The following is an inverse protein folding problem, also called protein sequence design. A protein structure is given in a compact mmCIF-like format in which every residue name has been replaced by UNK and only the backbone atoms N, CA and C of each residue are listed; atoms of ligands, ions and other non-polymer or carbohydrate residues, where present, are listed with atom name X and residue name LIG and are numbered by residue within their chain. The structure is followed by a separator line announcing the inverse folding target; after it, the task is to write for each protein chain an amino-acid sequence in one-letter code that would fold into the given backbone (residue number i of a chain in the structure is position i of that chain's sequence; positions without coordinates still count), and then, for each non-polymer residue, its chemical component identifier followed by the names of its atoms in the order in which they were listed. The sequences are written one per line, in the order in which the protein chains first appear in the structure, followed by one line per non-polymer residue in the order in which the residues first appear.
data_IF_223250467007
#
_entry.id   IF_223250467007
#
_cell.length_a   1.000
_cell.length_b   1.000
_cell.length_c   1.000
_cell.angle_alpha   90.00
_cell.angle_beta   90.00
_cell.angle_gamma   90.00
#
_symmetry.space_group_name_H-M   'P 1'
#
loop_
_entity.id
_entity.type
_entity.pdbx_description
1 polymer ?
#
# COMPACT_ATOMS: atom_id res chain seq x y z
N UNK A 1 -10.93 11.84 -79.33
CA UNK A 1 -10.51 12.16 -77.73
C UNK A 1 -10.51 11.95 -76.55
N UNK A 2 -9.85 10.57 -76.16
CA UNK A 2 -10.83 9.78 -75.07
C UNK A 2 -10.99 10.84 -73.47
N UNK A 3 -11.59 11.02 -72.85
CA UNK A 3 -11.91 11.89 -71.72
C UNK A 3 -11.30 10.54 -70.64
N UNK A 4 -10.36 10.68 -70.16
CA UNK A 4 -9.80 9.51 -68.42
C UNK A 4 -11.00 10.19 -67.43
N UNK A 5 -11.47 9.13 -67.14
CA UNK A 5 -12.24 9.01 -65.96
C UNK A 5 -11.07 8.76 -64.71
N UNK A 6 -10.81 10.09 -63.95
CA UNK A 6 -10.01 9.72 -62.27
C UNK A 6 -10.89 8.36 -62.00
N UNK A 7 -10.14 8.18 -60.86
CA UNK A 7 -10.99 7.16 -59.53
C UNK A 7 -11.29 7.82 -58.39
N UNK A 8 -12.18 8.21 -58.36
CA UNK A 8 -12.51 8.74 -56.84
C UNK A 8 -11.19 7.67 -55.33
N UNK A 9 -10.98 8.36 -54.80
CA UNK A 9 -10.57 8.02 -53.27
C UNK A 9 -11.77 6.84 -53.02
N UNK A 10 -11.98 5.62 -52.90
CA UNK A 10 -12.62 5.05 -51.69
C UNK A 10 -12.06 5.75 -51.01
N UNK A 11 -13.06 6.59 -50.02
CA UNK A 11 -13.44 6.59 -48.13
C UNK A 11 -13.31 5.24 -47.43
N UNK A 12 -12.11 5.33 -46.67
CA UNK A 12 -11.53 4.22 -45.57
C UNK A 12 -12.97 4.20 -44.97
N UNK A 13 -13.36 3.16 -44.11
CA UNK A 13 -14.27 2.86 -43.05
C UNK A 13 -13.58 3.31 -41.94
N UNK A 14 -14.31 4.61 -41.17
CA UNK A 14 -13.62 4.93 -39.86
C UNK A 14 -13.33 3.71 -38.93
N UNK A 15 -12.35 3.28 -38.72
CA UNK A 15 -11.78 2.46 -37.71
C UNK A 15 -12.12 2.80 -36.67
N UNK A 16 -13.04 2.19 -35.70
CA UNK A 16 -13.38 2.64 -34.04
C UNK A 16 -12.33 2.73 -33.81
N UNK A 17 -11.85 3.99 -33.11
CA UNK A 17 -10.51 4.24 -32.28
C UNK A 17 -11.04 3.56 -31.38
N UNK A 18 -10.08 2.21 -30.74
CA UNK A 18 -9.81 1.63 -29.74
C UNK A 18 -9.79 2.71 -28.53
N UNK A 19 -10.59 3.11 -28.20
CA UNK A 19 -10.96 3.90 -26.67
C UNK A 19 -9.58 2.87 -25.96
N UNK A 20 -8.40 3.83 -25.66
CA UNK A 20 -7.37 3.55 -25.14
C UNK A 20 -7.87 2.66 -23.82
N UNK A 21 -7.85 1.64 -23.66
CA UNK A 21 -8.50 0.65 -22.41
C UNK A 21 -7.82 1.22 -21.12
N UNK A 22 -9.16 2.36 -20.92
CA UNK A 22 -9.02 2.41 -19.22
C UNK A 22 -8.10 1.47 -18.59
N UNK A 23 -7.08 2.36 -17.86
CA UNK A 23 -6.37 1.72 -17.02
C UNK A 23 -7.14 1.38 -15.78
N UNK A 24 -7.92 0.60 -15.99
CA UNK A 24 -8.94 -0.40 -14.41
C UNK A 24 -7.89 -1.02 -14.00
N UNK A 25 -7.28 0.06 -13.15
CA UNK A 25 -6.65 0.06 -11.64
C UNK A 25 -7.75 -0.50 -11.06
N UNK A 26 -7.84 -1.81 -11.20
CA UNK A 26 -9.22 -2.52 -10.45
C UNK A 26 -8.73 -3.19 -9.02
N UNK A 27 -9.22 -1.66 -7.92
CA UNK A 27 -9.22 -1.95 -6.42
C UNK A 27 -9.31 -3.42 -6.10
N UNK A 28 -8.33 -3.91 -5.80
CA UNK A 28 -8.54 -5.34 -4.95
C UNK A 28 -7.88 -5.37 -3.84
N UNK A 29 -8.83 -5.56 -2.73
CA UNK A 29 -8.62 -5.70 -1.46
C UNK A 29 -7.86 -6.91 -0.77
N UNK A 30 -8.19 -7.96 -1.68
CA UNK A 30 -7.82 -9.08 -1.30
C UNK A 30 -5.98 -9.10 -1.90
N UNK A 31 -5.86 -8.21 -2.83
CA UNK A 31 -4.47 -8.17 -3.73
C UNK A 31 -3.88 -7.58 -2.55
N UNK A 32 -4.08 -6.47 -1.81
CA UNK A 32 -3.84 -5.28 -1.28
C UNK A 32 -3.53 -5.98 0.24
N UNK A 33 -4.46 -6.50 0.73
CA UNK A 33 -4.33 -6.82 2.29
C UNK A 33 -2.97 -8.28 1.86
N UNK A 34 -3.30 -9.01 1.19
CA UNK A 34 -2.14 -10.12 0.34
C UNK A 34 -0.93 -9.40 0.73
N UNK A 35 -0.49 -8.09 -0.04
CA UNK A 35 0.89 -7.25 0.40
C UNK A 35 0.90 -6.93 1.22
N UNK A 36 0.09 -6.39 1.98
CA UNK A 36 0.30 -5.58 3.42
C UNK A 36 0.88 -7.07 4.57
N UNK A 37 0.46 -8.24 4.18
CA UNK A 37 0.51 -9.02 4.87
C UNK A 37 2.30 -9.56 5.02
N UNK A 38 2.54 -9.48 3.44
CA UNK A 38 3.71 -10.35 2.62
C UNK A 38 4.86 -8.86 3.52
N UNK A 39 4.34 -7.60 3.32
CA UNK A 39 5.10 -6.08 4.05
C UNK A 39 4.98 -6.40 5.84
N UNK A 40 4.49 -7.47 6.57
CA UNK A 40 4.54 -7.67 8.04
C UNK A 40 5.11 -8.80 8.20
N UNK A 41 5.06 -9.73 6.92
CA UNK A 41 5.90 -11.14 7.18
C UNK A 41 7.44 -11.00 7.00
N UNK A 42 7.71 -9.97 6.14
CA UNK A 42 8.76 -9.59 5.94
C UNK A 42 9.67 -8.80 7.44
N UNK A 43 9.04 -8.24 8.27
CA UNK A 43 9.22 -7.85 9.31
C UNK A 43 9.45 -8.64 10.49
N UNK A 44 10.77 -8.91 10.57
CA UNK A 44 11.39 -9.82 11.59
C UNK A 44 11.54 -9.11 12.69
N UNK A 45 11.06 -7.92 13.40
CA UNK A 45 11.10 -7.86 14.16
C UNK A 45 10.47 -8.52 15.28
N UNK A 46 10.91 -9.07 16.68
CA UNK A 46 10.66 -9.51 17.51
C UNK A 46 9.77 -8.92 18.75
N UNK A 47 8.40 -8.95 18.63
CA UNK A 47 7.39 -8.28 19.15
C UNK A 47 7.78 -8.61 20.39
N UNK A 48 7.95 -10.06 20.88
CA UNK A 48 7.78 -10.12 22.20
C UNK A 48 9.08 -9.90 22.91
N UNK A 49 10.13 -9.64 22.53
CA UNK A 49 11.37 -9.04 22.64
C UNK A 49 10.71 -7.62 22.93
N UNK A 50 10.81 -6.76 21.72
CA UNK A 50 10.93 -5.97 21.48
C UNK A 50 9.99 -4.36 22.46
N UNK A 51 9.01 -4.91 22.95
CA UNK A 51 7.23 -4.14 23.16
C UNK A 51 6.68 -4.41 24.33
N UNK A 52 7.25 -4.66 25.76
CA UNK A 52 6.67 -3.67 26.68
C UNK A 52 6.14 -2.58 26.49
N UNK A 53 6.77 -1.32 26.42
CA UNK A 53 6.28 0.03 25.81
C UNK A 53 5.26 0.20 24.94
N UNK A 54 6.09 -0.35 23.76
CA UNK A 54 4.93 -0.43 22.56
C UNK A 54 3.48 -0.71 22.72
N UNK A 55 3.56 -1.68 23.38
CA UNK A 55 1.98 -2.58 23.76
C UNK A 55 1.60 -1.88 24.70
N UNK A 56 2.44 -1.38 25.79
CA UNK A 56 1.75 0.01 26.83
C UNK A 56 1.51 0.87 26.42
N UNK A 57 2.06 1.70 25.13
CA UNK A 57 1.16 2.79 24.26
C UNK A 57 -0.11 2.35 23.70
N UNK A 58 0.02 0.89 23.21
CA UNK A 58 -1.67 0.65 22.17
C UNK A 58 -2.53 1.00 23.30
N UNK A 59 -2.53 -0.13 24.45
CA UNK A 59 -3.53 0.07 25.46
C UNK A 59 -3.84 1.51 25.55
N UNK A 60 -2.85 2.39 25.92
CA UNK A 60 -3.50 4.08 26.19
C UNK A 60 -4.24 4.38 24.57
N UNK A 61 -4.11 3.68 23.62
CA UNK A 61 -5.09 4.02 22.50
C UNK A 61 -3.90 4.81 21.48
N UNK A 62 -2.69 4.66 21.51
CA UNK A 62 -1.68 5.35 20.71
C UNK A 62 -0.87 4.38 19.97
N UNK A 63 -1.59 3.85 19.21
CA UNK A 63 -1.18 2.68 17.71
C UNK A 63 -0.51 3.11 17.35
N UNK A 64 -0.85 4.78 17.11
CA UNK A 64 0.15 5.18 15.58
C UNK A 64 1.32 6.03 16.11
N UNK A 65 1.53 6.21 17.70
CA UNK A 65 3.14 6.60 18.03
C UNK A 65 4.00 5.32 18.07
N UNK A 66 3.20 4.16 18.25
CA UNK A 66 3.90 2.86 18.89
C UNK A 66 4.76 2.80 17.43
N UNK A 67 3.51 2.83 16.27
CA UNK A 67 4.37 2.33 14.83
C UNK A 67 5.20 3.18 14.48
N UNK A 68 5.05 4.76 14.95
CA UNK A 68 6.32 5.54 14.38
C UNK A 68 7.62 5.13 14.95
N UNK A 69 7.29 5.24 16.60
CA UNK A 69 8.57 4.58 17.15
C UNK A 69 9.05 3.56 16.70
N UNK A 70 8.88 2.40 16.25
CA UNK A 70 9.22 1.70 16.30
C UNK A 70 9.92 0.93 14.41
N UNK A 71 8.87 2.08 13.71
CA UNK A 71 9.18 2.12 11.99
C UNK A 71 10.45 2.85 12.23
N UNK A 72 10.78 3.73 12.83
CA UNK A 72 11.90 4.07 13.20
C UNK A 72 13.54 3.87 13.79
N UNK A 73 12.99 2.81 14.77
CA UNK A 73 13.79 1.94 15.39
C UNK A 73 14.56 1.18 14.22
N UNK A 74 13.47 0.60 13.97
CA UNK A 74 13.62 -0.35 12.68
C UNK A 74 14.65 0.41 11.61
N UNK A 75 14.07 0.93 10.85
CA UNK A 75 14.40 1.88 9.62
C UNK A 75 15.94 2.03 10.11
N UNK A 76 16.66 2.58 11.24
CA UNK A 76 17.87 3.16 11.64
C UNK A 76 18.64 1.50 11.32
N UNK A 77 18.03 0.43 11.67
CA UNK A 77 19.18 -0.59 11.95
C UNK A 77 18.91 -1.66 9.89
N UNK A 78 18.09 -0.68 9.43
CA UNK A 78 17.90 -1.45 8.20
C UNK A 78 17.84 -0.15 6.95
N UNK A 79 18.56 0.70 6.71
CA UNK A 79 19.02 1.42 5.85
C UNK A 79 18.75 1.53 4.36
N UNK A 80 18.93 -0.05 3.73
CA UNK A 80 18.52 -0.52 2.78
C UNK A 80 16.72 -0.22 2.43
N UNK A 81 16.30 0.07 3.69
CA UNK A 81 14.73 -0.49 3.28
C UNK A 81 14.02 1.09 3.37
N UNK A 82 13.19 1.43 2.71
CA UNK A 82 12.50 2.58 2.86
C UNK A 82 11.79 2.47 4.09
N UNK A 83 11.51 4.01 4.96
CA UNK A 83 10.48 4.00 6.21
C UNK A 83 9.43 3.55 5.84
N UNK A 84 8.89 3.85 4.11
CA UNK A 84 7.02 3.88 4.29
C UNK A 84 7.17 2.17 4.20
N UNK A 85 7.75 1.26 3.53
CA UNK A 85 7.55 0.49 3.58
C UNK A 85 7.74 -0.50 4.92
N UNK A 86 8.68 -0.22 5.77
CA UNK A 86 8.99 -0.55 7.14
C UNK A 86 7.92 -0.12 8.20
N UNK A 87 7.18 1.12 7.84
CA UNK A 87 6.12 1.70 8.80
C UNK A 87 4.65 0.92 8.19
N UNK A 88 4.90 0.35 7.02
CA UNK A 88 3.49 -0.77 6.37
C UNK A 88 3.94 -2.02 7.06
N UNK A 89 5.06 -2.49 7.17
CA UNK A 89 5.28 -3.83 7.85
C UNK A 89 4.94 -3.53 9.03
N UNK A 90 5.23 -2.95 10.42
CA UNK A 90 5.22 -2.52 11.39
C UNK A 90 4.03 -2.58 11.70
N UNK A 91 3.24 -1.91 11.43
CA UNK A 91 1.84 -1.29 11.61
C UNK A 91 0.74 -2.81 11.55
N UNK A 92 1.30 -3.71 10.61
CA UNK A 92 0.60 -5.24 10.36
C UNK A 92 0.80 -6.10 11.57
N UNK A 93 2.56 -5.63 11.34
CA UNK A 93 2.94 -6.99 12.47
C UNK A 93 2.56 -6.46 14.22
N UNK A 94 2.69 -5.77 14.01
CA UNK A 94 2.16 -4.73 15.52
C UNK A 94 0.97 -5.27 16.04
N UNK A 95 0.02 -5.20 14.90
CA UNK A 95 -1.29 -5.26 14.71
C UNK A 95 -1.46 -6.97 15.25
N UNK A 96 -0.91 -7.67 14.31
CA UNK A 96 -1.44 -9.14 14.25
C UNK A 96 -0.97 -9.14 15.81
N UNK A 97 0.63 -8.77 16.30
CA UNK A 97 0.48 -9.44 18.02
C UNK A 97 -0.11 -8.67 18.97
N UNK A 98 -1.11 -7.30 18.88
CA UNK A 98 -2.10 -7.11 19.69
C UNK A 98 -3.19 -8.33 19.50
N UNK A 99 -3.90 -8.31 18.87
CA UNK A 99 -4.78 -9.20 18.44
C UNK A 99 -4.67 -11.07 18.57
N UNK A 100 -3.02 -11.12 18.42
CA UNK A 100 -3.10 -12.66 19.50
C UNK A 100 -2.91 -11.90 20.83
N UNK A 101 -2.66 -11.43 21.43
CA UNK A 101 -2.33 -11.03 23.25
C UNK A 101 -3.63 -10.49 23.85
N UNK A 102 -4.11 -9.57 22.79
CA UNK A 102 -5.40 -8.69 23.65
C UNK A 102 -6.24 -7.80 22.39
N UNK A 103 -7.13 -9.25 22.31
CA UNK A 103 -7.66 -8.91 20.78
C UNK A 103 -9.29 -8.10 21.04
N UNK A 104 -8.92 -7.71 22.20
CA UNK A 104 -10.25 -6.67 22.22
C UNK A 104 -10.10 -5.39 22.15
N UNK A 105 -8.32 -5.21 22.29
CA UNK A 105 -8.01 -3.79 21.98
C UNK A 105 -7.87 -3.42 20.14
N UNK A 106 -8.33 -4.53 19.28
CA UNK A 106 -8.69 -4.25 17.81
C UNK A 106 -8.74 -4.00 17.37
N UNK A 107 -9.53 -2.84 16.93
CA UNK A 107 -10.20 -2.28 15.97
C UNK A 107 -10.08 -2.08 14.51
N UNK A 108 -10.90 -2.47 14.00
CA UNK A 108 -10.47 -2.76 12.54
C UNK A 108 -10.04 -1.82 11.62
N UNK A 109 -10.67 -0.14 12.24
CA UNK A 109 -10.05 1.19 11.63
C UNK A 109 -8.60 1.70 12.04
N UNK A 110 -8.51 1.02 13.32
CA UNK A 110 -7.24 1.47 13.52
C UNK A 110 -6.11 1.69 12.93
N UNK A 111 -5.62 0.67 12.00
CA UNK A 111 -4.90 0.33 10.98
C UNK A 111 -4.61 1.11 9.40
N UNK A 112 -5.92 1.52 8.83
CA UNK A 112 -6.74 2.50 7.68
C UNK A 112 -6.53 3.57 8.60
N UNK A 113 -6.60 4.46 10.30
CA UNK A 113 -6.34 5.28 10.50
C UNK A 113 -4.87 5.76 10.77
N UNK A 114 -3.94 5.43 10.85
CA UNK A 114 -2.37 4.90 11.05
C UNK A 114 -1.89 5.14 9.59
N UNK A 115 -2.14 4.77 8.52
CA UNK A 115 -1.53 4.53 7.29
C UNK A 115 -2.28 5.90 7.03
N UNK A 116 -3.31 6.07 7.04
CA UNK A 116 -3.47 7.12 6.16
C UNK A 116 -3.54 8.61 6.82
N UNK A 117 -2.94 8.61 8.25
CA UNK A 117 -2.49 9.81 8.62
C UNK A 117 -1.16 9.94 8.62
N UNK A 118 -0.80 9.21 7.80
CA UNK A 118 1.34 9.54 7.55
C UNK A 118 1.06 9.88 6.32
N UNK A 119 1.02 11.56 6.23
CA UNK A 119 1.68 11.87 4.60
C UNK A 119 2.73 11.54 4.06
N UNK A 120 3.78 10.86 4.60
CA UNK A 120 4.62 10.35 3.92
C UNK A 120 4.58 9.36 3.40
N UNK A 121 3.65 7.76 3.69
CA UNK A 121 3.29 7.30 3.67
C UNK A 121 2.13 6.97 2.47
N UNK A 122 1.38 8.18 2.60
CA UNK A 122 0.18 8.37 1.84
C UNK A 122 0.90 8.37 0.12
N UNK A 123 2.08 9.86 0.28
CA UNK A 123 2.68 10.38 -0.91
C UNK A 123 3.66 9.22 -1.29
N UNK A 124 3.98 8.42 -1.00
CA UNK A 124 4.93 7.26 -0.89
C UNK A 124 3.80 5.71 -2.00
N UNK A 125 2.88 5.72 -1.56
CA UNK A 125 1.97 4.92 -2.51
C UNK A 125 1.17 5.78 -3.48
N UNK A 126 0.81 7.14 -3.31
CA UNK A 126 0.49 7.63 -4.79
C UNK A 126 1.42 7.99 -5.56
N UNK A 127 2.77 7.65 -5.42
CA UNK A 127 4.26 7.88 -6.05
C UNK A 127 4.32 6.67 -6.90
N UNK A 128 4.20 5.59 -6.05
CA UNK A 128 4.24 4.18 -7.03
C UNK A 128 2.91 3.76 -8.04
N UNK A 129 2.12 4.77 -7.49
CA UNK A 129 0.47 4.67 -8.74
C UNK A 129 -0.80 3.95 -7.96
N UNK A 130 -0.22 3.84 -6.88
CA UNK A 130 -1.60 3.58 -5.67
C UNK A 130 -0.68 2.01 -5.16
N UNK A 131 -2.02 1.25 -4.33
CA UNK A 131 -1.96 0.52 -3.37
C UNK A 131 -1.78 -0.98 -4.17
N UNK A 132 -2.12 -1.33 -5.83
CA UNK A 132 -1.41 -2.54 -6.20
C UNK A 132 -0.20 -2.32 -6.83
N UNK A 133 0.73 -1.26 -6.70
CA UNK A 133 1.91 -1.15 -7.01
C UNK A 133 2.73 -0.86 -5.96
N UNK A 134 2.11 -0.98 -4.71
CA UNK A 134 3.50 -1.49 -3.81
C UNK A 134 4.01 -2.70 -4.04
N UNK A 135 5.37 -3.06 -3.96
CA UNK A 135 5.82 -4.23 -4.12
C UNK A 135 6.72 -4.41 -5.54
N UNK A 136 6.10 -3.88 -6.06
CA UNK A 136 6.82 -3.96 -7.77
C UNK A 136 7.89 -3.90 -8.12
#
# INVERSE_FOLDING_TARGET
MRYAESPHPALSPLEPMRLAGEPQTRFDPVVIASRLRQMGDRCNMDFERVSSEALAEVLKGKFGAAVDSLSRSWSDQNPEMAYEIVFLGVSVKLLMYVAKKVPAMVHPNQLIKVINGNFRVRNYIEAHGGWENLDN
#
